data_IF_349600538132
#
_entry.id   IF_349600538132
#
_cell.length_a   1.000
_cell.length_b   1.000
_cell.length_c   1.000
_cell.angle_alpha   90.00
_cell.angle_beta   90.00
_cell.angle_gamma   90.00
#
_symmetry.space_group_name_H-M   'P 1'
#
loop_
_entity.id
_entity.type
_entity.pdbx_description
1 polymer ?
#
# COMPACT_ATOMS: atom_id res chain seq x y z
N UNK A 1 10.23 -6.89 8.83
CA UNK A 1 8.78 -6.99 8.38
C UNK A 1 8.50 -6.35 7.11
N UNK A 2 7.64 -6.60 6.28
CA UNK A 2 7.34 -5.54 4.89
C UNK A 2 6.62 -4.11 5.73
N UNK A 3 5.97 -4.48 6.61
CA UNK A 3 5.59 -2.82 7.02
C UNK A 3 6.92 -1.92 7.37
N UNK A 4 7.73 -2.28 7.84
CA UNK A 4 8.78 -1.84 8.40
C UNK A 4 9.63 -1.08 7.23
N UNK A 5 9.35 -1.98 6.38
CA UNK A 5 10.18 -1.96 5.20
C UNK A 5 9.31 -0.43 4.48
N UNK A 6 8.33 -0.65 4.39
CA UNK A 6 7.51 0.69 4.03
C UNK A 6 7.50 1.81 4.82
N UNK A 7 7.43 1.81 6.25
CA UNK A 7 8.21 2.82 6.83
C UNK A 7 9.33 3.65 6.66
N UNK A 8 10.40 2.90 6.17
CA UNK A 8 11.50 3.22 5.99
C UNK A 8 11.37 3.82 4.24
N UNK A 9 10.79 3.51 3.50
CA UNK A 9 10.32 4.14 2.20
C UNK A 9 9.71 5.14 2.40
N UNK A 10 8.98 6.10 3.76
CA UNK A 10 8.84 7.12 3.96
C UNK A 10 7.28 6.94 3.95
N UNK A 11 6.21 5.20 3.87
CA UNK A 11 5.22 5.36 3.55
C UNK A 11 4.64 5.67 4.79
N UNK A 12 3.24 5.88 5.51
CA UNK A 12 2.44 5.45 6.70
C UNK A 12 1.73 3.95 6.44
N UNK A 13 2.14 3.37 7.08
CA UNK A 13 0.94 2.41 7.22
C UNK A 13 -0.21 2.70 8.05
N UNK A 14 -1.43 2.62 7.37
CA UNK A 14 -2.55 3.30 7.51
C UNK A 14 -3.48 1.50 7.93
N UNK A 15 -3.06 0.16 7.88
CA UNK A 15 -3.55 -0.38 8.30
C UNK A 15 -2.52 -1.86 8.32
N UNK A 16 -3.02 -2.74 9.54
CA UNK A 16 -2.34 -4.40 9.09
C UNK A 16 -3.31 -5.00 9.75
N UNK A 17 -4.01 -6.01 8.42
CA UNK A 17 -4.97 -6.81 8.82
C UNK A 17 -4.80 -8.40 8.60
N UNK A 18 -4.84 -9.34 9.11
CA UNK A 18 -5.36 -10.62 8.97
C UNK A 18 -6.34 -10.89 8.20
N UNK A 19 -6.76 -11.60 7.21
CA UNK A 19 -7.97 -12.15 5.98
C UNK A 19 -7.99 -13.34 6.52
N UNK A 20 -8.92 -14.05 6.64
CA UNK A 20 -9.77 -14.91 6.83
C UNK A 20 -8.97 -16.44 6.23
N UNK A 21 -8.72 -16.15 4.77
CA UNK A 21 -8.37 -17.02 4.61
C UNK A 21 -6.38 -16.66 4.92
N UNK A 22 -5.43 -16.21 6.23
CA UNK A 22 -4.73 -16.50 6.62
C UNK A 22 -3.47 -15.74 6.20
N UNK A 23 -3.93 -14.51 5.44
CA UNK A 23 -2.91 -13.76 4.55
C UNK A 23 -2.92 -12.15 5.14
N UNK A 24 -1.75 -11.65 5.40
CA UNK A 24 -1.41 -10.61 6.40
C UNK A 24 -2.07 -9.79 5.02
N UNK A 25 -2.80 -8.36 4.92
CA UNK A 25 -2.95 -7.30 4.27
C UNK A 25 -2.23 -6.36 5.03
N UNK A 26 -1.52 -5.26 4.17
CA UNK A 26 -0.63 -3.69 4.42
C UNK A 26 -1.34 -3.14 3.52
N UNK A 27 -2.21 -1.87 4.07
CA UNK A 27 -2.72 -0.65 3.69
C UNK A 27 -1.75 0.44 3.83
N UNK A 28 -0.95 1.06 2.95
CA UNK A 28 -0.41 1.64 3.43
C UNK A 28 -0.28 3.45 2.22
N UNK A 29 0.00 4.65 2.75
CA UNK A 29 0.26 5.53 2.32
C UNK A 29 0.84 6.36 2.21
N UNK A 30 1.51 7.58 1.10
CA UNK A 30 2.50 8.30 0.85
C UNK A 30 1.76 9.69 0.19
N UNK A 31 1.69 10.58 0.47
CA UNK A 31 1.24 11.26 -0.34
C UNK A 31 -0.09 11.06 -1.40
N UNK A 32 -0.23 11.40 -2.30
CA UNK A 32 -1.13 11.15 -3.01
C UNK A 32 -1.10 9.89 -3.52
N UNK A 33 -0.44 8.66 -3.06
CA UNK A 33 -0.02 7.23 -3.47
C UNK A 33 -0.65 6.20 -2.11
N UNK A 34 -0.80 5.22 -2.74
CA UNK A 34 -1.61 4.46 -1.99
C UNK A 34 -1.55 3.00 -2.15
N UNK A 35 -0.79 2.47 -1.35
CA UNK A 35 -0.03 1.08 -1.61
C UNK A 35 -0.94 -0.18 -0.25
N UNK A 36 -1.19 -1.39 -1.44
CA UNK A 36 -1.88 -2.80 -0.94
C UNK A 36 -1.22 -3.81 -1.01
N UNK A 37 -0.42 -4.09 -0.27
CA UNK A 37 0.77 -5.21 -0.18
C UNK A 37 -0.36 -6.43 0.66
N UNK A 38 -0.34 -7.76 -0.49
CA UNK A 38 -0.43 -8.71 0.57
C UNK A 38 0.35 -10.14 0.44
N UNK A 39 0.55 -10.71 1.49
CA UNK A 39 1.52 -11.39 1.80
C UNK A 39 0.72 -12.96 2.47
N UNK A 40 1.18 -13.94 2.03
CA UNK A 40 1.11 -15.42 2.74
C UNK A 40 1.97 -15.35 3.83
N UNK A 41 1.23 -15.65 4.87
CA UNK A 41 1.57 -15.55 6.63
C UNK A 41 2.32 -16.48 6.72
N UNK A 42 2.74 -17.88 6.57
CA UNK A 42 3.34 -19.01 6.79
C UNK A 42 4.72 -18.36 6.01
N UNK A 43 5.17 -17.97 4.57
CA UNK A 43 5.95 -18.24 3.85
C UNK A 43 6.92 -16.47 3.45
N UNK A 44 5.62 -15.47 3.78
CA UNK A 44 6.23 -14.07 4.08
C UNK A 44 6.18 -13.85 2.54
N UNK A 45 6.06 -15.10 1.57
CA UNK A 45 5.65 -14.30 0.26
C UNK A 45 4.92 -13.16 -0.22
N UNK A 46 5.21 -12.27 -1.15
CA UNK A 46 4.54 -11.17 -1.57
C UNK A 46 3.33 -11.70 -2.74
N UNK A 47 2.16 -11.99 -2.41
CA UNK A 47 0.92 -12.30 -3.23
C UNK A 47 0.43 -11.47 -4.10
N UNK A 48 0.75 -10.45 -3.73
CA UNK A 48 0.00 -8.94 -4.59
C UNK A 48 1.23 -7.60 -3.90
N UNK A 49 0.92 -6.96 -5.05
CA UNK A 49 1.70 -5.69 -4.54
C UNK A 49 1.12 -4.57 -5.53
N UNK A 50 0.35 -3.51 -5.17
CA UNK A 50 -0.63 -2.91 -5.84
C UNK A 50 -0.74 -1.50 -5.30
N UNK A 51 -0.16 -0.55 -6.13
CA UNK A 51 -0.63 0.65 -6.39
C UNK A 51 -0.88 1.53 -6.89
N UNK A 52 -1.23 3.16 -6.29
CA UNK A 52 -2.22 3.46 -7.00
C UNK A 52 -1.76 5.46 -6.78
N UNK A 53 -1.32 6.28 -7.69
CA UNK A 53 -1.28 7.41 -7.30
C UNK A 53 -3.02 8.15 -8.06
N UNK A 54 -3.37 9.25 -6.88
CA UNK A 54 -4.42 10.20 -7.16
C UNK A 54 -4.23 11.48 -7.45
N UNK A 55 -4.93 11.73 -8.00
CA UNK A 55 -4.62 13.33 -8.87
C UNK A 55 -5.15 14.28 -7.32
N UNK A 56 -4.17 15.10 -7.42
CA UNK A 56 -4.58 16.55 -5.81
C UNK A 56 -6.19 16.64 -6.16
N UNK A 57 -6.46 17.04 -6.79
CA UNK A 57 -8.22 17.30 -6.78
C UNK A 57 -9.22 16.01 -6.44
N UNK A 58 -8.68 14.70 -6.68
CA UNK A 58 -9.57 13.40 -6.12
C UNK A 58 -8.51 13.10 -5.00
N UNK A 59 -8.02 13.11 -4.04
CA UNK A 59 -7.45 12.75 -3.07
C UNK A 59 -8.04 12.04 -2.02
N UNK A 60 -8.23 10.80 -1.60
CA UNK A 60 -9.73 9.84 -0.96
C UNK A 60 -9.15 10.49 0.45
N UNK A 61 -10.73 10.61 0.92
CA UNK A 61 -10.66 10.47 2.27
C UNK A 61 -10.99 9.09 2.66
N UNK A 62 -9.84 8.31 3.20
CA UNK A 62 -9.97 7.09 3.52
C UNK A 62 -10.50 6.56 4.49
N UNK A 63 -11.24 5.32 4.78
CA UNK A 63 -11.09 4.70 5.98
C UNK A 63 -10.21 4.04 6.37
N UNK A 64 -9.83 4.06 7.67
CA UNK A 64 -9.23 2.70 8.54
C UNK A 64 -9.20 1.44 7.72
N UNK A 65 -8.76 0.94 7.37
CA UNK A 65 -8.46 -0.14 6.41
C UNK A 65 -8.86 -0.89 5.19
N UNK A 66 -9.24 0.53 4.40
CA UNK A 66 -9.70 0.31 3.27
C UNK A 66 -8.46 0.81 2.23
N UNK A 67 -8.52 -0.56 1.25
CA UNK A 67 -7.57 0.74 0.13
C UNK A 67 -8.68 1.41 -1.06
N UNK A 68 -8.23 2.54 -1.11
CA UNK A 68 -8.80 3.61 -1.64
C UNK A 68 -8.78 3.28 -3.24
N UNK A 69 -10.01 3.85 -4.21
CA UNK A 69 -10.15 2.94 -5.53
C UNK A 69 -10.21 4.19 -6.56
N UNK A 70 -9.78 3.64 -7.71
CA UNK A 70 -10.44 4.41 -8.67
C UNK A 70 -8.34 5.73 -9.12
N UNK A 71 -7.55 5.10 -8.16
CA UNK A 71 -6.31 6.16 -8.81
C UNK A 71 -6.16 5.33 -9.64
N UNK A 72 -4.39 6.01 -10.35
CA UNK A 72 -3.92 5.63 -11.89
C UNK A 72 -3.43 4.36 -11.32
N UNK A 73 -3.03 3.37 -11.97
CA UNK A 73 -2.13 2.35 -11.22
C UNK A 73 -0.94 2.21 -11.44
N UNK A 74 0.22 2.30 -10.50
CA UNK A 74 1.39 2.57 -10.65
C UNK A 74 2.31 1.20 -10.88
N UNK A 75 2.77 1.08 -12.24
CA UNK A 75 3.27 -0.17 -12.78
C UNK A 75 4.72 -0.74 -12.48
N UNK A 76 5.44 -0.07 -11.35
CA UNK A 76 6.47 -0.34 -11.09
C UNK A 76 6.79 -0.25 -9.59
N UNK A 77 7.12 -0.65 -8.34
CA UNK A 77 8.18 0.04 -6.94
C UNK A 77 9.14 0.83 -7.73
N UNK A 78 9.45 1.51 -8.15
CA UNK A 78 10.34 2.12 -9.16
C UNK A 78 9.66 3.46 -9.71
N UNK A 79 8.33 3.41 -9.72
CA UNK A 79 8.03 4.47 -10.66
C UNK A 79 7.64 5.69 -9.46
N UNK A 80 7.89 5.45 -8.29
CA UNK A 80 8.07 6.68 -7.12
C UNK A 80 9.20 7.68 -7.32
N UNK A 81 8.52 8.81 -7.65
CA UNK A 81 9.57 9.93 -7.58
C UNK A 81 10.31 10.02 -7.09
N UNK A 82 11.55 9.84 -6.29
CA UNK A 82 12.24 9.75 -4.95
C UNK A 82 12.64 11.17 -5.27
N UNK A 83 11.97 11.80 -3.88
CA UNK A 83 11.72 13.55 -3.00
C UNK A 83 13.19 13.29 -2.94
N UNK A 84 14.02 14.06 -3.73
CA UNK A 84 15.11 14.32 -3.06
C UNK A 84 14.97 15.70 -2.36
#
# INVERSE_FOLDING_TARGET
MVSTALEVQGYKVESVTRTLLGRVRIIASLGPVWREIVLDASTGQILRDYAVEFAPSDLPNPEPGDMPRGGEMLNSPNDLPLQN
#
